data_IF_614013803475
#
_entry.id   IF_614013803475
#
_cell.length_a   1.000
_cell.length_b   1.000
_cell.length_c   1.000
_cell.angle_alpha   90.00
_cell.angle_beta   90.00
_cell.angle_gamma   90.00
#
_symmetry.space_group_name_H-M   'P 1'
#
loop_
_entity.id
_entity.type
_entity.pdbx_description
1 polymer ?
#
# COMPACT_ATOMS: atom_id res chain seq x y z
N UNK A 1 -19.50 39.19 10.00
CA UNK A 1 -18.28 39.23 8.99
C UNK A 1 -17.87 37.81 8.88
N UNK A 2 -18.11 36.98 8.10
CA UNK A 2 -17.86 35.77 7.45
C UNK A 2 -16.60 35.71 7.14
N UNK A 3 -15.26 35.33 8.13
CA UNK A 3 -14.48 35.51 7.57
C UNK A 3 -14.01 34.62 6.50
N UNK A 4 -12.74 35.27 5.69
CA UNK A 4 -12.51 34.65 4.34
C UNK A 4 -11.53 33.42 4.67
N UNK A 5 -11.23 33.01 5.48
CA UNK A 5 -10.49 32.00 6.12
C UNK A 5 -11.74 30.84 6.05
N UNK A 6 -12.88 30.66 6.18
CA UNK A 6 -14.15 30.15 6.23
C UNK A 6 -14.31 29.29 4.85
N UNK A 7 -14.52 29.94 3.93
CA UNK A 7 -14.45 29.84 2.41
C UNK A 7 -13.37 29.27 1.65
N UNK A 8 -12.21 29.76 1.73
CA UNK A 8 -11.31 29.21 1.59
C UNK A 8 -10.81 27.61 2.06
N UNK A 9 -11.25 27.42 3.16
CA UNK A 9 -11.33 26.05 3.78
C UNK A 9 -12.27 24.89 3.39
N UNK A 10 -13.52 25.88 2.85
CA UNK A 10 -14.88 24.85 2.25
C UNK A 10 -14.09 25.02 0.73
N UNK A 11 -13.40 25.40 0.15
CA UNK A 11 -13.23 25.45 -1.52
C UNK A 11 -11.86 24.35 -1.59
N UNK A 12 -11.54 24.63 -0.51
CA UNK A 12 -10.13 22.89 -0.45
C UNK A 12 -10.61 22.06 -0.10
N UNK A 13 -11.75 21.73 0.79
CA UNK A 13 -12.49 20.52 1.01
C UNK A 13 -13.64 20.25 -0.40
N UNK A 14 -13.92 21.15 -1.09
CA UNK A 14 -14.39 20.98 -2.21
C UNK A 14 -13.92 20.32 -3.20
N UNK A 15 -12.44 20.64 -3.19
CA UNK A 15 -11.40 20.18 -4.63
C UNK A 15 -11.07 18.72 -3.92
N UNK A 16 -10.78 18.65 -2.67
CA UNK A 16 -10.33 17.05 -2.36
C UNK A 16 -11.87 16.10 -2.70
N UNK A 17 -13.06 16.63 -2.74
CA UNK A 17 -14.14 16.13 -2.95
C UNK A 17 -15.23 15.89 -4.46
N UNK A 18 -14.13 16.30 -5.05
CA UNK A 18 -14.22 15.66 -6.82
C UNK A 18 -13.19 15.19 -7.26
N UNK A 19 -11.97 14.72 -6.55
CA UNK A 19 -11.00 14.29 -7.35
C UNK A 19 -10.90 12.31 -6.63
N UNK A 20 -12.11 12.22 -5.72
CA UNK A 20 -12.78 10.96 -5.37
C UNK A 20 -14.36 10.38 -5.62
N UNK A 21 -14.23 9.47 -6.29
CA UNK A 21 -15.32 9.04 -6.48
C UNK A 21 -16.82 8.74 -5.00
N UNK A 22 -17.99 8.53 -5.04
CA UNK A 22 -18.91 9.11 -4.03
C UNK A 22 -18.68 7.81 -3.02
N UNK A 23 -18.19 6.42 -3.83
CA UNK A 23 -17.58 5.28 -3.00
C UNK A 23 -16.51 5.52 -2.29
N UNK A 24 -14.97 6.13 -2.57
CA UNK A 24 -14.22 6.52 -2.34
C UNK A 24 -14.26 7.21 -0.97
N UNK A 25 -14.89 8.61 -0.96
CA UNK A 25 -15.04 10.02 -0.17
C UNK A 25 -15.76 9.11 1.09
N UNK A 26 -17.19 7.73 0.62
CA UNK A 26 -17.72 6.76 1.82
C UNK A 26 -16.51 6.17 2.64
N UNK A 27 -15.49 5.44 1.99
CA UNK A 27 -14.80 4.95 2.50
C UNK A 27 -13.33 5.86 3.59
N UNK A 28 -13.33 6.93 2.85
CA UNK A 28 -12.40 7.82 3.59
C UNK A 28 -13.10 8.99 4.61
N UNK A 29 -14.33 8.99 5.07
CA UNK A 29 -15.14 9.39 5.80
C UNK A 29 -15.33 7.94 6.87
N UNK A 30 -15.13 7.04 6.55
CA UNK A 30 -15.79 5.60 7.97
C UNK A 30 -13.84 5.74 8.47
N UNK A 31 -13.13 5.82 7.28
CA UNK A 31 -12.05 5.43 7.91
C UNK A 31 -10.99 6.62 8.26
N UNK A 32 -11.66 7.66 8.64
CA UNK A 32 -11.35 8.50 9.27
C UNK A 32 -12.08 9.41 10.33
N UNK A 33 -12.94 8.49 10.79
CA UNK A 33 -14.28 8.83 11.83
C UNK A 33 -13.52 7.60 12.76
N UNK A 34 -13.95 6.03 12.48
CA UNK A 34 -13.15 4.83 13.10
C UNK A 34 -11.95 4.88 13.70
N UNK A 35 -11.42 4.53 15.07
CA UNK A 35 -10.25 3.54 15.06
C UNK A 35 -9.94 2.51 14.42
N UNK A 36 -8.98 1.99 14.46
CA UNK A 36 -8.29 0.99 13.54
C UNK A 36 -9.10 -0.82 14.09
N UNK A 37 -9.00 -0.59 15.31
CA UNK A 37 -9.82 -1.83 16.27
C UNK A 37 -11.07 -2.05 15.92
N UNK A 38 -11.55 -1.14 16.05
CA UNK A 38 -13.40 -0.35 15.85
C UNK A 38 -14.20 -0.69 14.05
N UNK A 39 -13.14 -0.16 13.29
CA UNK A 39 -13.16 -0.58 11.87
C UNK A 39 -13.62 -2.19 11.62
N UNK A 40 -12.17 -3.08 12.43
CA UNK A 40 -12.17 -4.00 12.31
C UNK A 40 -13.20 -5.36 12.67
N UNK A 41 -13.40 -4.63 13.85
CA UNK A 41 -14.88 -5.16 14.59
C UNK A 41 -16.01 -4.75 13.62
N UNK A 42 -16.40 -3.80 12.80
CA UNK A 42 -17.39 -3.62 11.98
C UNK A 42 -17.77 -4.81 11.01
N UNK A 43 -16.66 -4.51 10.05
CA UNK A 43 -15.90 -5.47 9.20
C UNK A 43 -16.41 -7.16 9.64
N UNK A 44 -15.74 -7.58 10.71
CA UNK A 44 -16.05 -9.07 11.24
C UNK A 44 -17.46 -9.17 11.62
N UNK A 45 -18.20 -8.22 12.24
CA UNK A 45 -19.55 -8.16 12.57
C UNK A 45 -20.25 -8.40 10.93
N UNK A 46 -20.13 -7.65 9.99
CA UNK A 46 -20.71 -7.89 8.94
C UNK A 46 -20.47 -9.45 8.05
N UNK A 47 -19.31 -9.68 8.56
CA UNK A 47 -18.84 -11.06 7.97
C UNK A 47 -19.06 -12.11 9.08
N UNK A 48 -20.25 -11.84 10.39
CA UNK A 48 -20.01 -12.89 11.24
C UNK A 48 -19.14 -13.89 11.65
N UNK A 49 -18.10 -12.96 11.51
CA UNK A 49 -16.84 -13.50 12.20
C UNK A 49 -16.36 -12.80 13.54
N UNK A 50 -15.50 -13.61 14.28
CA UNK A 50 -14.70 -12.72 15.62
C UNK A 50 -13.46 -12.35 15.03
N UNK A 51 -12.92 -10.80 16.11
CA UNK A 51 -11.37 -10.70 16.01
C UNK A 51 -10.62 -12.01 15.99
N UNK A 52 -9.47 -12.45 15.40
CA UNK A 52 -8.39 -12.95 16.03
C UNK A 52 -7.49 -12.69 16.70
N UNK A 53 -6.56 -12.95 17.33
CA UNK A 53 -5.10 -12.46 17.77
C UNK A 53 -4.45 -11.78 17.27
N UNK A 54 -3.97 -12.45 16.09
CA UNK A 54 -3.20 -12.20 15.00
C UNK A 54 -3.85 -10.59 14.17
N UNK A 55 -4.68 -10.94 14.04
CA UNK A 55 -5.56 -9.45 13.62
C UNK A 55 -4.86 -8.13 14.24
N UNK A 56 -5.64 -8.82 15.66
CA UNK A 56 -5.05 -7.72 16.65
C UNK A 56 -3.65 -7.21 16.71
N UNK A 57 -2.47 -8.02 16.57
CA UNK A 57 -1.04 -8.04 16.73
C UNK A 57 -0.45 -7.24 15.31
N UNK A 58 -1.50 -7.73 14.05
CA UNK A 58 -1.08 -6.32 12.86
C UNK A 58 -1.54 -5.15 12.77
N UNK A 59 -3.02 -4.93 13.52
CA UNK A 59 -3.05 -3.47 13.45
C UNK A 59 -2.36 -2.54 14.72
N UNK A 60 -1.29 -3.80 15.74
CA UNK A 60 -0.57 -3.12 16.49
C UNK A 60 0.96 -2.88 15.77
N UNK A 61 1.44 -4.03 15.15
CA UNK A 61 2.55 -3.91 14.12
C UNK A 61 2.23 -2.35 13.05
N UNK A 62 1.23 -2.39 12.24
CA UNK A 62 1.43 -1.07 11.84
C UNK A 62 1.32 0.16 12.65
N UNK A 63 0.86 0.04 13.55
CA UNK A 63 0.86 1.40 14.37
C UNK A 63 1.97 1.87 14.73
N UNK A 64 2.54 0.47 15.34
CA UNK A 64 4.15 0.29 15.36
C UNK A 64 5.09 1.40 14.68
N UNK A 65 4.60 1.19 12.93
CA UNK A 65 5.70 1.37 11.90
C UNK A 65 4.75 2.90 11.56
N UNK A 66 4.18 4.09 12.50
CA UNK A 66 3.91 5.00 12.39
C UNK A 66 2.28 5.53 11.46
N UNK A 67 2.05 4.10 11.25
CA UNK A 67 0.66 4.80 10.15
C UNK A 67 -0.52 5.09 11.46
N UNK A 68 -1.08 5.86 10.73
CA UNK A 68 -2.61 6.73 11.52
C UNK A 68 -3.30 5.57 11.20
N UNK A 69 -4.55 5.11 12.42
CA UNK A 69 -5.73 5.30 12.02
C UNK A 69 -6.46 4.79 10.80
N UNK A 70 -6.24 6.23 10.34
CA UNK A 70 -7.22 6.37 9.00
C UNK A 70 -6.28 5.37 8.15
N UNK A 71 -5.05 5.20 7.97
CA UNK A 71 -4.06 4.63 6.87
C UNK A 71 -4.67 3.48 7.04
N UNK A 72 -4.63 2.81 8.09
CA UNK A 72 -4.62 1.43 8.94
C UNK A 72 -5.94 0.57 8.34
N UNK A 73 -6.81 1.56 8.55
CA UNK A 73 -8.43 1.22 8.13
C UNK A 73 -8.65 1.21 6.32
N UNK A 74 -7.96 2.32 5.45
CA UNK A 74 -7.74 1.89 4.47
C UNK A 74 -7.35 0.47 3.44
N UNK A 75 -6.20 0.17 4.41
CA UNK A 75 -5.52 -1.41 4.40
C UNK A 75 -6.09 -2.52 4.39
N UNK A 76 -6.78 -1.93 5.99
CA UNK A 76 -8.08 -3.61 6.02
C UNK A 76 -8.68 -3.27 4.97
N UNK A 77 -9.40 -2.87 4.54
CA UNK A 77 -10.48 -2.54 3.47
C UNK A 77 -10.01 -3.07 1.85
N UNK A 78 -8.42 -2.81 1.63
CA UNK A 78 -8.00 -3.03 0.85
C UNK A 78 -7.83 -4.52 1.00
N UNK A 79 -6.95 -5.35 2.02
CA UNK A 79 -6.81 -6.22 2.03
C UNK A 79 -8.73 -7.84 1.92
N UNK A 80 -9.51 -6.75 2.74
CA UNK A 80 -10.64 -7.85 2.71
C UNK A 80 -11.08 -7.70 1.41
N UNK A 81 -10.88 -6.87 1.29
CA UNK A 81 -11.56 -6.80 -0.78
C UNK A 81 -10.50 -7.90 -1.58
N UNK A 82 -9.37 -8.03 -1.50
CA UNK A 82 -8.41 -8.68 -2.09
C UNK A 82 -8.86 -10.40 -1.95
N UNK A 83 -8.82 -10.22 -0.58
CA UNK A 83 -9.09 -11.80 -0.20
C UNK A 83 -10.24 -12.27 0.28
N UNK A 84 -11.50 -12.53 -0.53
CA UNK A 84 -12.77 -12.86 0.03
C UNK A 84 -12.85 -13.93 0.91
N UNK A 85 -12.04 -13.47 1.96
CA UNK A 85 -12.16 -14.52 3.32
C UNK A 85 -12.74 -13.92 4.59
N UNK A 86 -12.88 -14.56 5.55
CA UNK A 86 -13.61 -14.13 6.88
C UNK A 86 -12.33 -14.01 7.77
N UNK A 87 -11.23 -14.35 7.69
CA UNK A 87 -9.92 -13.92 8.11
C UNK A 87 -9.12 -12.73 7.43
N UNK A 88 -8.43 -11.74 8.39
CA UNK A 88 -7.53 -10.81 7.18
C UNK A 88 -6.04 -11.66 6.97
N UNK A 89 -5.60 -11.49 6.09
CA UNK A 89 -4.66 -11.87 5.31
C UNK A 89 -2.90 -10.84 5.72
N UNK A 90 -2.55 -11.20 7.52
CA UNK A 90 -1.59 -10.58 7.99
C UNK A 90 -0.21 -10.44 6.87
N UNK A 91 -0.07 -11.34 6.53
CA UNK A 91 1.00 -10.85 5.33
C UNK A 91 0.86 -9.91 4.33
N UNK A 92 -0.16 -10.40 4.04
CA UNK A 92 -0.60 -9.07 2.59
C UNK A 92 -0.91 -7.86 3.68
N UNK A 93 -1.26 -7.75 4.55
CA UNK A 93 -2.05 -6.56 4.87
C UNK A 93 -0.60 -5.74 5.31
N UNK A 94 0.29 -6.45 6.37
CA UNK A 94 1.70 -6.10 6.52
C UNK A 94 2.47 -5.68 5.75
N UNK A 95 2.50 -6.05 4.26
CA UNK A 95 3.05 -6.15 3.11
C UNK A 95 2.87 -4.72 2.59
N UNK A 96 1.24 -4.54 2.09
CA UNK A 96 0.76 -2.77 2.11
C UNK A 96 1.29 -1.93 2.60
N UNK A 97 1.40 -2.62 4.67
CA UNK A 97 1.73 -1.24 5.50
C UNK A 97 2.89 -0.81 5.25
N UNK A 98 4.08 -1.76 5.00
CA UNK A 98 5.30 -1.35 4.90
C UNK A 98 5.49 -0.38 3.54
N UNK A 99 4.64 -1.20 2.39
CA UNK A 99 4.44 -0.36 1.29
C UNK A 99 4.13 1.11 1.03
N UNK A 100 2.91 1.67 2.40
CA UNK A 100 2.88 2.79 2.47
C UNK A 100 4.22 3.53 3.51
N UNK A 101 4.24 2.73 4.39
CA UNK A 101 5.45 3.74 4.77
C UNK A 101 6.64 3.89 4.45
N UNK A 102 6.93 3.09 3.42
CA UNK A 102 8.18 3.22 2.37
C UNK A 102 7.82 4.37 1.45
N UNK A 103 6.54 4.55 0.95
CA UNK A 103 5.86 5.97 0.23
C UNK A 103 5.50 7.24 1.00
N UNK A 104 5.98 6.78 2.24
CA UNK A 104 5.90 8.15 3.23
C UNK A 104 4.05 7.99 3.10
N UNK A 105 3.03 7.70 2.84
CA UNK A 105 1.60 7.77 2.89
C UNK A 105 1.47 7.95 4.22
N UNK A 106 0.91 8.97 5.20
CA UNK A 106 0.37 9.39 6.45
C UNK A 106 -1.03 9.64 6.01
N UNK A 107 -1.63 9.85 5.74
CA UNK A 107 -3.68 9.92 5.49
C UNK A 107 -3.93 9.17 3.97
N UNK A 108 -5.48 8.76 4.53
CA UNK A 108 -6.48 8.69 4.05
C UNK A 108 -6.99 8.73 2.66
N UNK A 109 -6.10 9.88 2.09
CA UNK A 109 -6.50 10.02 0.96
C UNK A 109 -5.22 10.25 -0.18
N UNK A 110 -4.02 10.12 0.20
CA UNK A 110 -2.83 9.77 -0.25
C UNK A 110 -3.10 7.83 -0.79
N UNK A 111 -3.50 7.37 0.39
CA UNK A 111 -3.43 6.16 0.42
C UNK A 111 -4.66 5.84 -0.87
N UNK A 112 -5.64 6.39 -0.86
CA UNK A 112 -6.67 6.09 -1.87
C UNK A 112 -6.35 6.33 -3.41
N UNK A 113 -5.34 7.63 -3.36
CA UNK A 113 -4.69 7.85 -4.83
C UNK A 113 -4.03 6.65 -4.92
N UNK A 114 -2.92 6.38 -4.16
CA UNK A 114 -2.35 5.52 -4.53
C UNK A 114 -2.40 4.14 -5.00
N UNK A 115 -3.92 3.84 -4.09
CA UNK A 115 -4.13 2.69 -4.68
C UNK A 115 -4.66 2.22 -6.06
N UNK A 116 -5.37 3.42 -6.41
CA UNK A 116 -6.40 3.92 -7.69
C UNK A 116 -4.94 3.47 -8.43
N UNK A 117 -3.65 4.16 -8.64
CA UNK A 117 -2.49 4.24 -9.32
C UNK A 117 -2.08 2.95 -9.50
N UNK A 118 -1.97 2.62 -8.69
CA UNK A 118 -1.78 0.94 -7.97
C UNK A 118 -2.42 -0.19 -9.04
N UNK A 119 -3.54 -0.08 -8.94
CA UNK A 119 -4.55 -0.95 -9.65
C UNK A 119 -4.58 -0.44 -11.19
N UNK A 120 -4.50 0.59 -11.68
CA UNK A 120 -4.28 1.47 -12.92
C UNK A 120 -3.07 0.59 -13.48
N UNK A 121 -1.47 1.35 -12.90
CA UNK A 121 -0.29 0.51 -13.97
C UNK A 121 -0.63 -1.13 -13.52
N UNK A 122 -1.43 -1.77 -12.51
CA UNK A 122 -1.58 -3.16 -12.90
C UNK A 122 -2.04 -3.75 -14.22
N UNK A 123 -3.10 -2.80 -14.21
CA UNK A 123 -4.25 -3.09 -15.30
C UNK A 123 -3.21 -2.47 -16.86
N UNK A 124 -2.51 -2.07 -16.91
CA UNK A 124 -1.63 -1.20 -18.04
C UNK A 124 -0.77 -2.45 -18.43
N UNK A 125 -0.10 -2.63 -17.44
CA UNK A 125 1.11 -3.63 -17.16
C UNK A 125 0.30 -4.92 -18.39
N UNK A 126 -1.10 -5.20 -17.97
CA UNK A 126 -1.66 -7.01 -18.36
C UNK A 126 -1.99 -6.52 -19.92
N UNK A 127 -2.74 -5.39 -19.97
CA UNK A 127 -2.90 -5.03 -21.22
C UNK A 127 -1.74 -5.06 -22.35
N UNK A 128 -0.61 -4.25 -21.98
CA UNK A 128 0.46 -4.52 -23.03
C UNK A 128 1.30 -5.92 -22.59
N UNK A 129 0.95 -7.02 -22.03
CA UNK A 129 1.13 -8.11 -22.12
C UNK A 129 0.15 -9.06 -22.92
N UNK A 130 -0.40 -8.43 -23.59
CA UNK A 130 -2.13 -9.42 -24.59
C UNK A 130 -1.28 -8.67 -25.59
N UNK A 131 -0.87 -7.47 -25.71
CA UNK A 131 -0.81 -6.96 -27.17
C UNK A 131 0.85 -7.18 -27.78
N UNK A 132 1.48 -7.96 -26.81
CA UNK A 132 3.23 -8.16 -27.12
C UNK A 132 3.29 -9.67 -28.06
N UNK A 133 3.10 -9.82 -29.46
CA UNK A 133 3.42 -11.34 -29.50
C UNK A 133 4.21 -12.50 -29.20
N UNK A 134 3.53 -13.33 -28.20
CA UNK A 134 4.10 -14.51 -27.79
C UNK A 134 4.79 -15.26 -28.39
N UNK A 135 6.33 -14.38 -28.61
CA UNK A 135 7.61 -15.61 -29.17
C UNK A 135 7.96 -16.57 -27.92
N UNK A 136 8.00 -17.96 -28.33
CA UNK A 136 8.33 -19.10 -27.94
C UNK A 136 10.02 -19.21 -27.56
N UNK A 137 10.92 -18.15 -27.41
CA UNK A 137 12.16 -17.79 -27.51
C UNK A 137 12.25 -16.89 -26.40
N UNK A 138 13.02 -17.09 -25.48
CA UNK A 138 13.38 -16.06 -24.44
C UNK A 138 14.62 -15.54 -24.99
N UNK A 139 14.84 -14.02 -24.90
CA UNK A 139 15.55 -12.85 -25.08
C UNK A 139 16.82 -13.20 -25.50
N UNK A 140 17.10 -14.04 -24.72
CA UNK A 140 18.68 -14.35 -24.63
C UNK A 140 19.04 -15.44 -25.89
N UNK A 141 17.99 -15.17 -26.85
CA UNK A 141 18.40 -16.41 -28.12
C UNK A 141 18.21 -14.79 -28.94
N UNK A 142 19.04 -14.00 -28.99
CA UNK A 142 19.04 -12.82 -29.35
C UNK A 142 20.13 -12.65 -29.89
N UNK A 143 21.15 -12.52 -31.50
CA UNK A 143 22.25 -12.67 -31.37
C UNK A 143 22.92 -11.48 -31.06
N UNK A 144 22.47 -9.79 -30.78
CA UNK A 144 22.41 -8.70 -30.25
C UNK A 144 22.33 -8.36 -28.97
N UNK A 145 21.92 -9.45 -27.61
CA UNK A 145 22.25 -9.20 -26.47
C UNK A 145 23.17 -8.96 -25.89
N UNK A 146 22.75 -7.18 -25.57
CA UNK A 146 24.64 -6.78 -24.93
C UNK A 146 23.73 -6.53 -23.40
N UNK A 147 24.56 -7.34 -22.55
CA UNK A 147 24.84 -6.92 -21.53
C UNK A 147 25.26 -5.94 -20.83
N UNK A 148 24.53 -4.67 -20.47
CA UNK A 148 25.49 -3.50 -19.98
C UNK A 148 25.23 -3.46 -18.70
N UNK A 149 25.80 -4.37 -17.80
CA UNK A 149 25.61 -4.28 -16.50
C UNK A 149 27.32 -3.68 -16.44
N UNK A 150 27.48 -2.61 -16.31
CA UNK A 150 28.73 -1.90 -16.29
C UNK A 150 29.51 -1.90 -14.84
N UNK A 151 30.85 -2.91 -14.56
CA UNK A 151 31.34 -3.84 -13.46
C UNK A 151 31.11 -2.42 -12.66
N UNK A 152 31.35 -1.05 -12.69
CA UNK A 152 30.59 -0.07 -11.11
C UNK A 152 29.33 -0.25 -10.96
N UNK A 153 27.98 -1.06 -11.48
CA UNK A 153 27.22 -1.20 -10.57
C UNK A 153 27.04 -2.96 -9.70
N UNK A 154 28.13 -3.72 -10.15
CA UNK A 154 28.65 -4.68 -9.83
C UNK A 154 29.24 -4.72 -8.44
N UNK A 155 30.30 -4.10 -8.22
CA UNK A 155 31.23 -3.29 -7.25
C UNK A 155 30.32 -2.88 -6.40
N UNK A 156 29.34 -1.90 -6.72
CA UNK A 156 28.47 -1.04 -5.67
C UNK A 156 27.12 -2.35 -4.91
N UNK A 157 26.61 -3.09 -5.49
CA UNK A 157 25.85 -4.46 -4.97
C UNK A 157 26.78 -5.25 -4.48
N UNK A 158 27.91 -5.23 -4.84
CA UNK A 158 28.80 -6.28 -3.42
C UNK A 158 29.41 -5.14 -2.12
N UNK A 159 29.36 -4.10 -2.17
CA UNK A 159 29.96 -3.74 -1.02
C UNK A 159 28.56 -3.33 -0.22
N UNK A 160 27.26 -3.24 -0.81
CA UNK A 160 26.13 -3.01 -0.12
C UNK A 160 25.67 -4.26 0.41
N UNK A 161 25.88 -5.22 -0.34
CA UNK A 161 25.94 -6.41 0.63
C UNK A 161 26.54 -7.06 1.88
N UNK A 162 28.23 -6.22 1.60
CA UNK A 162 28.78 -6.67 2.67
C UNK A 162 28.74 -5.71 3.49
N UNK A 163 28.19 -4.64 3.55
CA UNK A 163 28.06 -3.57 4.79
C UNK A 163 26.34 -4.34 5.51
N UNK A 164 25.57 -4.80 4.83
CA UNK A 164 24.12 -4.96 5.24
C UNK A 164 24.87 -6.49 6.14
N UNK A 165 25.63 -7.11 5.58
CA UNK A 165 26.00 -8.18 6.22
C UNK A 165 26.89 -8.37 7.48
N UNK A 166 27.79 -7.02 7.46
CA UNK A 166 28.54 -6.83 8.94
C UNK A 166 27.73 -6.17 9.94
N UNK A 167 26.57 -5.52 9.51
CA UNK A 167 25.54 -5.11 10.60
C UNK A 167 25.15 -5.76 11.24
N UNK A 168 24.76 -7.31 10.54
CA UNK A 168 23.84 -7.71 11.18
C UNK A 168 24.63 -8.67 12.13
N UNK A 169 25.92 -9.05 11.81
CA UNK A 169 26.61 -9.49 12.80
C UNK A 169 26.88 -8.83 14.08
N UNK A 170 27.11 -7.35 13.82
CA UNK A 170 27.44 -6.35 14.84
C UNK A 170 26.18 -6.57 16.06
N UNK A 171 25.10 -6.57 15.46
CA UNK A 171 23.66 -6.58 16.32
C UNK A 171 23.25 -7.90 17.24
N UNK A 172 24.16 -8.84 17.66
CA UNK A 172 24.13 -10.14 18.50
C UNK A 172 24.80 -10.13 19.69
N UNK A 173 24.25 -9.01 20.66
CA UNK A 173 25.18 -9.11 22.11
C UNK A 173 23.77 -9.35 22.67
#
# INVERSE_FOLDING_TARGET
MISAKRMKQKLQQKVSNELFSTQEQTILREAKSKTALQFLAEIKKAKHATITHGERQCLTEMANLGLLDEVINVILLLTFNKVNSANLNEKYALKVANDFSYQKIFSAEEAVVYIRERYQTQHSKKAAKDSAPKSNVPDWSNPDYKNETSAEKQAELDEQKRKLLAKLDQGGD
#
